data_IF_214593579955
#
_entry.id   IF_214593579955
#
_cell.length_a   1.000
_cell.length_b   1.000
_cell.length_c   1.000
_cell.angle_alpha   90.00
_cell.angle_beta   90.00
_cell.angle_gamma   90.00
#
_symmetry.space_group_name_H-M   'P 1'
#
loop_
_entity.id
_entity.type
_entity.pdbx_description
1 polymer ?
#
# COMPACT_ATOMS: atom_id res chain seq x y z
N UNK A 1 13.96 7.13 -10.93
CA UNK A 1 13.57 8.71 -11.29
C UNK A 1 12.76 8.70 -12.79
N UNK A 2 12.56 8.39 -13.26
CA UNK A 2 11.87 8.33 -14.60
C UNK A 2 10.26 8.20 -14.84
N UNK A 3 10.04 7.63 -13.48
CA UNK A 3 8.34 7.10 -13.57
C UNK A 3 7.85 8.33 -13.20
N UNK A 4 6.46 8.24 -14.16
CA UNK A 4 5.41 9.32 -14.31
C UNK A 4 4.73 8.94 -13.06
N UNK A 5 4.34 9.31 -12.05
CA UNK A 5 3.62 9.17 -11.05
C UNK A 5 2.51 9.78 -11.50
N UNK A 6 1.51 8.98 -11.03
CA UNK A 6 -0.40 9.80 -10.90
C UNK A 6 -0.24 11.04 -9.44
N UNK A 7 0.37 10.37 -8.80
CA UNK A 7 0.29 11.71 -7.27
C UNK A 7 -1.50 12.19 -7.12
N UNK A 8 -2.04 11.22 -7.44
CA UNK A 8 -3.49 11.63 -7.21
C UNK A 8 -3.91 12.07 -6.08
N UNK A 9 -4.09 13.26 -5.34
CA UNK A 9 -4.31 13.59 -3.84
C UNK A 9 -5.66 12.83 -3.12
N UNK A 10 -6.28 12.85 -3.61
CA UNK A 10 -7.90 12.45 -3.14
C UNK A 10 -7.42 10.83 -2.99
N UNK A 11 -6.71 10.23 -4.28
CA UNK A 11 -6.40 8.51 -3.61
C UNK A 11 -5.41 8.55 -2.59
N UNK A 12 -4.37 9.51 -2.48
CA UNK A 12 -3.70 9.18 -1.31
C UNK A 12 -4.03 9.15 -0.08
N UNK A 13 -5.20 10.76 0.08
CA UNK A 13 -5.73 10.65 0.75
C UNK A 13 -6.89 9.29 1.45
N UNK A 14 -7.35 8.83 0.55
CA UNK A 14 -8.06 7.71 1.14
C UNK A 14 -7.07 6.68 1.42
N UNK A 15 -6.17 6.50 0.78
CA UNK A 15 -5.23 5.63 1.21
C UNK A 15 -4.52 5.57 2.46
N UNK A 16 -4.09 7.14 2.84
CA UNK A 16 -3.52 7.61 4.43
C UNK A 16 -4.91 7.47 5.39
N UNK A 17 -6.29 7.24 4.82
CA UNK A 17 -7.06 6.97 5.71
C UNK A 17 -8.04 5.60 6.35
N UNK A 18 -7.48 4.62 5.13
CA UNK A 18 -8.03 3.60 4.79
C UNK A 18 -9.34 3.35 4.64
N UNK A 19 -9.85 3.68 3.67
CA UNK A 19 -10.75 4.32 2.54
C UNK A 19 -10.39 3.83 1.11
N UNK A 20 -9.72 2.62 0.76
CA UNK A 20 -9.35 2.06 -0.41
C UNK A 20 -10.21 0.86 -0.91
N UNK A 21 -10.79 0.00 0.21
CA UNK A 21 -11.56 -0.55 -0.61
C UNK A 21 -11.04 -2.07 -0.33
N UNK A 22 -9.83 -2.18 -0.31
CA UNK A 22 -9.10 -3.12 0.16
C UNK A 22 -8.57 -3.55 1.62
N UNK A 23 -9.04 -4.58 2.09
CA UNK A 23 -9.74 -4.24 3.47
C UNK A 23 -8.29 -4.96 4.45
N UNK A 24 -7.43 -5.47 3.77
CA UNK A 24 -5.94 -5.59 4.38
C UNK A 24 -4.88 -4.00 4.37
N UNK A 25 -5.22 -3.33 3.52
CA UNK A 25 -4.84 -2.09 3.15
C UNK A 25 -5.40 -1.17 4.43
N UNK A 26 -7.04 -1.41 4.27
CA UNK A 26 -7.31 -0.14 4.96
C UNK A 26 -7.92 -0.93 6.98
N UNK A 27 -7.07 -2.20 7.04
CA UNK A 27 -6.60 -2.34 8.53
C UNK A 27 -5.62 -1.91 8.42
N UNK A 28 -4.43 -1.92 7.87
CA UNK A 28 -3.29 -1.65 8.06
C UNK A 28 -3.29 -0.42 8.68
N UNK A 29 -3.96 0.66 7.46
CA UNK A 29 -3.60 2.01 7.59
C UNK A 29 -4.78 2.39 8.98
N UNK A 30 -5.42 2.04 9.30
CA UNK A 30 -6.26 2.59 10.45
C UNK A 30 -5.91 1.56 11.57
N UNK A 31 -4.66 0.75 11.43
CA UNK A 31 -3.79 0.34 12.67
C UNK A 31 -2.54 1.57 13.03
N UNK A 32 -2.25 1.51 11.81
CA UNK A 32 -0.99 2.61 11.83
C UNK A 32 -1.62 4.34 12.61
N UNK A 33 -3.25 4.34 12.18
CA UNK A 33 -3.14 5.92 12.55
C UNK A 33 -3.53 5.73 13.76
N UNK A 34 -3.98 4.72 14.58
CA UNK A 34 -4.93 4.58 15.74
C UNK A 34 -3.76 4.41 16.98
N UNK A 35 -2.20 3.40 16.58
CA UNK A 35 -1.83 2.79 17.14
C UNK A 35 -0.04 3.72 17.63
N UNK A 36 0.03 3.81 16.20
CA UNK A 36 1.54 4.63 15.24
C UNK A 36 2.45 3.11 15.08
N UNK A 37 1.38 1.88 15.28
CA UNK A 37 2.05 0.89 14.46
C UNK A 37 1.78 0.01 13.78
N UNK A 38 2.55 -0.82 13.01
CA UNK A 38 1.95 -1.89 11.79
C UNK A 38 2.96 -2.80 11.67
N UNK A 39 2.18 -4.06 11.72
CA UNK A 39 2.69 -4.99 11.11
C UNK A 39 3.92 -4.89 10.19
N UNK A 40 5.26 -5.48 9.95
CA UNK A 40 5.98 -5.51 9.00
C UNK A 40 5.63 -6.28 7.56
N UNK A 41 4.90 -7.34 7.15
CA UNK A 41 4.07 -7.73 6.23
C UNK A 41 2.94 -6.59 5.90
N UNK A 42 2.15 -6.27 6.74
CA UNK A 42 1.39 -5.32 6.24
C UNK A 42 1.65 -3.56 6.27
N UNK A 43 2.77 -3.45 6.21
CA UNK A 43 3.84 -2.66 6.01
C UNK A 43 3.87 -2.79 4.47
N UNK A 44 4.57 -4.01 3.58
CA UNK A 44 5.01 -3.96 2.43
C UNK A 44 3.73 -4.09 2.01
N UNK A 45 2.50 -4.60 2.19
CA UNK A 45 1.43 -4.66 1.69
C UNK A 45 0.73 -3.33 1.45
N UNK A 46 0.78 -2.36 2.27
CA UNK A 46 0.38 -1.00 1.63
C UNK A 46 1.27 -0.24 1.31
N UNK A 47 2.30 -0.16 1.33
CA UNK A 47 3.66 0.19 0.33
C UNK A 47 3.63 0.39 -0.90
N UNK A 48 3.25 -1.25 -1.20
CA UNK A 48 3.01 -2.04 -2.44
C UNK A 48 1.83 -1.31 -3.09
N UNK A 49 0.98 -1.23 -2.32
CA UNK A 49 -0.64 -0.61 -2.89
C UNK A 49 -0.12 1.01 -3.36
N UNK A 50 0.04 1.30 -2.42
CA UNK A 50 0.77 3.05 -2.98
C UNK A 50 1.20 3.44 -3.95
N UNK A 51 2.46 2.37 -4.15
CA UNK A 51 2.84 2.59 -5.34
C UNK A 51 3.12 1.77 -6.72
N UNK A 52 2.24 0.77 -6.35
CA UNK A 52 2.16 -0.08 -7.83
C UNK A 52 0.46 0.24 -7.80
N UNK A 53 -0.35 0.32 -6.97
CA UNK A 53 -2.10 0.48 -7.51
C UNK A 53 -2.73 1.81 -7.93
N UNK A 54 -2.00 2.79 -7.01
CA UNK A 54 -2.21 4.30 -6.66
C UNK A 54 -1.13 4.73 -8.26
N UNK A 55 -0.16 4.26 -8.19
CA UNK A 55 1.25 4.58 -9.08
C UNK A 55 1.08 6.05 -8.22
N UNK A 56 1.25 6.09 -6.80
CA UNK A 56 1.82 7.37 -6.40
C UNK A 56 3.51 7.48 -5.69
N UNK A 57 3.72 8.58 -5.93
CA UNK A 57 5.28 8.45 -4.94
C UNK A 57 5.42 8.32 -3.78
N UNK A 58 6.72 7.14 -3.84
CA UNK A 58 6.50 6.41 -2.73
C UNK A 58 7.44 7.36 -1.51
N UNK A 59 7.83 8.53 -1.72
CA UNK A 59 8.25 9.53 -0.99
C UNK A 59 7.00 10.10 0.02
N UNK A 60 5.75 10.55 -0.62
CA UNK A 60 4.22 10.16 -0.05
C UNK A 60 4.20 9.44 1.22
N UNK A 61 4.34 8.37 1.03
CA UNK A 61 4.04 7.45 1.66
C UNK A 61 5.15 7.28 3.03
N UNK A 62 6.56 7.46 2.22
CA UNK A 62 7.79 7.32 3.31
C UNK A 62 7.54 8.75 4.19
N UNK A 63 6.83 10.02 4.01
CA UNK A 63 6.91 10.62 4.81
C UNK A 63 5.42 10.93 6.02
N UNK A 64 4.75 10.03 5.19
CA UNK A 64 3.64 9.92 6.20
C UNK A 64 3.96 9.07 6.89
N UNK A 65 4.14 7.90 7.20
CA UNK A 65 5.07 6.62 7.93
C UNK A 65 5.97 7.51 8.78
N UNK A 66 6.73 8.21 8.20
CA UNK A 66 7.49 9.23 9.16
C UNK A 66 6.81 9.78 10.37
N UNK A 67 5.48 10.29 9.97
CA UNK A 67 4.99 11.19 11.16
C UNK A 67 3.75 10.00 12.07
N UNK A 68 3.77 9.06 11.82
CA UNK A 68 2.77 7.98 12.05
C UNK A 68 3.39 7.22 13.21
N UNK A 69 4.30 6.50 12.26
CA UNK A 69 5.41 5.73 13.05
C UNK A 69 6.23 6.16 14.41
N UNK A 70 5.84 5.33 15.59
CA UNK A 70 6.24 5.74 17.21
C UNK A 70 7.33 4.71 16.85
N UNK A 71 7.63 3.28 16.14
CA UNK A 71 9.09 2.76 15.96
C UNK A 71 10.07 3.12 14.63
N UNK A 72 10.10 4.56 14.21
CA UNK A 72 10.27 5.00 12.99
C UNK A 72 12.06 5.13 12.73
N UNK A 73 12.39 4.46 12.19
CA UNK A 73 14.08 4.34 12.09
C UNK A 73 14.25 4.74 10.11
N UNK A 74 14.87 5.84 9.93
CA UNK A 74 14.81 6.11 8.85
C UNK A 74 15.17 5.10 8.00
N UNK A 75 16.34 4.29 8.07
CA UNK A 75 16.94 3.41 7.66
C UNK A 75 16.23 2.82 7.03
N UNK A 76 15.70 1.66 7.92
CA UNK A 76 14.50 0.87 7.71
C UNK A 76 13.29 1.42 6.91
N UNK A 77 12.70 2.21 7.38
CA UNK A 77 11.21 2.86 6.65
C UNK A 77 11.73 3.59 5.18
N UNK A 78 12.74 4.09 5.02
CA UNK A 78 13.28 4.48 3.39
C UNK A 78 13.76 3.10 2.91
N UNK A 79 14.53 2.38 3.05
CA UNK A 79 14.42 1.23 2.60
C UNK A 79 13.42 0.13 1.95
N UNK A 80 12.70 0.31 3.02
CA UNK A 80 11.01 -0.85 2.58
C UNK A 80 10.34 0.22 1.73
N UNK A 81 10.39 1.26 1.74
CA UNK A 81 9.61 2.22 0.59
C UNK A 81 10.32 2.25 -0.97
N UNK A 82 11.58 1.95 -0.79
CA UNK A 82 12.44 2.48 -2.13
C UNK A 82 12.34 0.60 -2.39
N UNK A 83 12.28 -0.45 -1.56
CA UNK A 83 12.19 -1.55 -1.91
C UNK A 83 10.82 -2.00 -2.65
N UNK A 84 9.40 -1.50 -2.14
CA UNK A 84 8.51 -1.84 -2.79
C UNK A 84 8.06 -0.87 -3.55
N UNK A 85 8.66 0.04 -4.04
CA UNK A 85 8.43 0.79 -5.20
C UNK A 85 9.39 0.44 -6.56
N UNK A 86 10.20 -0.91 -6.23
CA UNK A 86 10.90 -1.38 -6.82
C UNK A 86 12.02 -0.16 -7.10
N UNK A 87 12.80 0.47 -6.59
CA UNK A 87 13.71 1.06 -6.95
C UNK A 87 14.96 0.84 -5.62
N UNK A 88 15.82 1.24 -6.25
CA UNK A 88 17.21 1.30 -4.40
C UNK A 88 17.86 -0.14 -4.28
N UNK A 89 18.94 -0.61 -3.92
CA UNK A 89 19.92 -1.91 -3.95
C UNK A 89 18.95 -2.87 -3.23
N UNK A 90 18.45 -4.35 -4.27
CA UNK A 90 18.10 -5.05 -3.94
C UNK A 90 16.28 -4.97 -3.86
N UNK A 91 15.81 -4.28 -4.38
CA UNK A 91 14.54 -3.48 -5.25
C UNK A 91 13.66 -4.87 -5.41
N UNK A 92 12.05 -4.88 -4.86
CA UNK A 92 11.47 -5.63 -5.82
C UNK A 92 11.36 -5.53 -7.25
N UNK A 93 11.15 -6.78 -8.25
CA UNK A 93 11.31 -6.59 -9.68
C UNK A 93 9.98 -5.70 -9.84
N UNK A 94 9.87 -4.61 -10.77
CA UNK A 94 8.91 -3.81 -10.91
C UNK A 94 7.79 -4.82 -11.00
N UNK A 95 7.52 -5.66 -11.62
CA UNK A 95 6.27 -6.61 -12.36
C UNK A 95 5.86 -7.57 -10.87
N UNK A 96 6.65 -7.25 -10.31
CA UNK A 96 5.90 -7.91 -8.47
C UNK A 96 4.81 -6.71 -8.03
N UNK A 97 3.84 -7.16 -8.23
CA UNK A 97 2.77 -6.41 -7.84
C UNK A 97 1.89 -7.19 -7.16
N UNK A 98 1.34 -7.01 -5.68
CA UNK A 98 0.58 -7.56 -4.90
C UNK A 98 -0.19 -7.59 -5.15
N UNK A 99 -1.09 -8.88 -5.08
CA UNK A 99 -2.82 -8.78 -5.35
C UNK A 99 -2.77 -8.57 -3.69
N UNK A 100 -4.05 -7.75 -3.45
CA UNK A 100 -4.09 -7.38 -1.95
C UNK A 100 -4.97 -8.97 -1.13
N UNK A 101 -5.70 -9.31 -2.50
CA UNK A 101 -6.92 -10.44 -1.96
C UNK A 101 -6.04 -11.33 -1.75
N UNK A 102 -5.09 -11.97 -2.32
CA UNK A 102 -4.08 -12.99 -1.96
C UNK A 102 -3.15 -13.15 -0.97
N UNK A 103 -2.70 -11.64 -0.84
CA UNK A 103 -2.10 -11.22 0.94
C UNK A 103 -3.29 -11.79 1.55
N UNK A 104 -4.27 -11.31 2.16
CA UNK A 104 -5.70 -11.60 2.95
C UNK A 104 -5.60 -13.54 3.18
N UNK A 105 -5.74 -13.54 2.21
CA UNK A 105 -6.25 -15.59 2.24
C UNK A 105 -5.03 -15.92 2.38
N UNK A 106 -3.64 -15.34 2.13
CA UNK A 106 -2.21 -15.93 2.68
C UNK A 106 -2.16 -15.81 4.08
N UNK A 107 -2.25 -14.84 4.59
CA UNK A 107 -1.71 -13.78 5.97
C UNK A 107 -2.55 -13.42 6.98
N UNK A 108 -4.04 -13.83 6.89
CA UNK A 108 -5.18 -13.44 7.63
C UNK A 108 -6.76 -14.07 7.10
N UNK A 109 -6.17 -15.51 6.93
CA UNK A 109 -7.15 -16.46 6.23
C UNK A 109 -8.66 -16.51 7.19
N UNK A 110 -8.67 -16.13 8.16
CA UNK A 110 -9.90 -16.31 9.16
C UNK A 110 -10.35 -14.37 9.35
N UNK A 111 -9.82 -13.62 8.88
CA UNK A 111 -10.21 -12.21 8.86
C UNK A 111 -10.63 -11.83 9.99
N UNK A 112 -9.07 -12.40 10.81
CA UNK A 112 -9.13 -11.67 12.74
C UNK A 112 -8.57 -10.11 12.74
N UNK A 113 -7.29 -9.93 12.05
CA UNK A 113 -6.63 -8.69 11.29
C UNK A 113 -7.95 -8.01 10.76
N UNK A 114 -8.25 -8.07 9.83
CA UNK A 114 -8.80 -7.38 8.82
C UNK A 114 -10.44 -6.74 9.41
N UNK A 115 -11.16 -7.81 10.71
CA UNK A 115 -12.47 -7.80 11.04
C UNK A 115 -11.73 -6.54 12.74
N UNK A 116 -10.59 -7.14 13.38
CA UNK A 116 -10.09 -5.93 14.45
C UNK A 116 -10.14 -4.31 13.83
N UNK A 117 -9.73 -4.46 12.94
CA UNK A 117 -9.51 -2.99 11.91
C UNK A 117 -10.38 -2.17 11.51
N UNK A 118 -11.21 -3.21 10.85
CA UNK A 118 -12.55 -2.94 9.60
C UNK A 118 -13.49 -3.53 10.06
N UNK A 119 -14.11 -2.89 11.60
CA UNK A 119 -15.45 -3.60 12.44
C UNK A 119 -16.61 -3.70 10.72
N UNK A 120 -16.67 -3.01 10.16
CA UNK A 120 -17.86 -2.72 8.96
C UNK A 120 -16.87 -3.71 7.58
N UNK A 121 -16.23 -4.11 7.94
CA UNK A 121 -16.46 -5.46 6.84
C UNK A 121 -17.47 -6.66 6.68
N UNK A 122 -17.47 -6.59 5.54
CA UNK A 122 -18.32 -7.67 4.53
C UNK A 122 -19.94 -7.03 4.95
N UNK A 123 -20.13 -6.07 5.63
CA UNK A 123 -21.43 -4.93 5.35
C UNK A 123 -21.55 -4.51 4.80
N UNK A 124 -22.70 -3.60 4.18
CA UNK A 124 -23.33 -3.00 3.28
C UNK A 124 -22.33 -1.37 3.14
N UNK A 125 -21.91 -0.80 4.35
CA UNK A 125 -20.70 -0.03 4.79
C UNK A 125 -19.91 -0.08 4.35
N UNK A 126 -19.38 -0.86 4.24
CA UNK A 126 -17.96 -1.04 3.66
C UNK A 126 -17.83 -0.71 1.68
N UNK A 127 -16.67 0.13 2.19
CA UNK A 127 -16.78 0.88 0.60
C UNK A 127 -15.96 -0.47 -0.53
N UNK A 128 -16.40 0.39 -1.98
CA UNK A 128 -15.99 -0.69 -3.17
C UNK A 128 -14.80 -0.07 -3.36
N UNK A 129 -13.94 -0.92 -4.11
CA UNK A 129 -12.36 -0.72 -4.22
C UNK A 129 -12.01 0.92 -5.08
N UNK A 130 -11.16 1.57 -4.65
CA UNK A 130 -11.27 2.29 -5.80
C UNK A 130 -10.48 2.31 -6.95
N UNK A 131 -9.80 1.40 -7.01
CA UNK A 131 -9.07 1.07 -8.23
C UNK A 131 -9.55 -0.50 -8.32
N UNK A 132 -9.65 -1.18 -9.53
CA UNK A 132 -9.66 -2.72 -9.57
C UNK A 132 -8.55 -3.18 -10.26
N UNK A 133 -8.23 -3.99 -9.41
CA UNK A 133 -6.56 -4.83 -9.32
C UNK A 133 -5.89 -5.17 -10.25
N UNK A 134 -6.50 -5.83 -11.43
CA UNK A 134 -5.98 -5.73 -12.86
C UNK A 134 -5.71 -4.59 -13.66
N UNK A 135 -6.66 -3.54 -13.21
CA UNK A 135 -6.54 -2.12 -14.41
C UNK A 135 -5.52 -1.51 -13.50
N UNK A 136 -5.16 -1.63 -11.87
CA UNK A 136 -4.21 -1.12 -11.63
C UNK A 136 -2.52 -1.60 -11.85
N UNK A 137 -2.62 -3.18 -12.06
CA UNK A 137 -1.90 -4.02 -12.25
C UNK A 137 -1.27 -3.68 -13.82
N UNK A 138 -2.48 -3.84 -14.94
CA UNK A 138 -1.53 -3.32 -16.09
C UNK A 138 -0.83 -2.34 -16.46
N UNK A 139 -1.80 -0.85 -15.74
CA UNK A 139 -0.86 0.31 -15.93
C UNK A 139 0.35 0.61 -14.91
N UNK A 140 0.73 0.34 -13.75
CA UNK A 140 1.48 -0.07 -13.09
C UNK A 140 2.92 -0.71 -14.17
N UNK A 141 2.71 -1.94 -14.81
CA UNK A 141 3.17 -2.40 -15.96
C UNK A 141 3.87 -1.75 -16.83
N UNK A 142 2.83 -1.24 -17.43
CA UNK A 142 3.04 -0.18 -18.59
C UNK A 142 4.05 1.47 -18.47
N UNK A 143 3.25 1.58 -16.71
CA UNK A 143 4.53 2.73 -16.35
C UNK A 143 5.99 2.14 -16.34
N UNK A 144 6.03 1.30 -15.51
CA UNK A 144 7.57 1.16 -15.36
C UNK A 144 8.17 0.35 -16.21
N UNK A 145 7.85 -0.02 -17.25
CA UNK A 145 8.28 -0.50 -18.30
C UNK A 145 8.59 0.57 -19.67
N UNK A 146 7.90 1.52 -19.63
CA UNK A 146 7.94 3.45 -20.43
C UNK A 146 9.32 3.54 -19.61
N UNK A 147 9.34 3.77 -18.18
CA UNK A 147 10.66 4.46 -17.44
C UNK A 147 12.04 3.10 -17.41
N UNK A 148 12.07 2.55 -17.89
CA UNK A 148 13.00 1.56 -18.40
C UNK A 148 13.66 1.57 -19.87
N UNK A 149 12.55 2.12 -20.47
CA UNK A 149 13.33 2.50 -22.11
C UNK A 149 13.46 3.64 -21.74
#
# INVERSE_FOLDING_TARGET
DRIEWRNNPDEFERWCSGQTGYPIVDAGMRELNATGFMHNRVRMIVASFLTKHLLIDWRWGESYFARKLLDFDLSANNGGWQWAAGSGTDAAPYFRVFNPTLQTEKFDKQFQYIKQWVPEFNTPRYIKPIVLHELARQRCLTTYKAALT
#
